data_IF_905554719839
#
_entry.id   IF_905554719839
#
_cell.length_a   1.000
_cell.length_b   1.000
_cell.length_c   1.000
_cell.angle_alpha   90.00
_cell.angle_beta   90.00
_cell.angle_gamma   90.00
#
_symmetry.space_group_name_H-M   'P 1'
#
loop_
_entity.id
_entity.type
_entity.pdbx_description
1 polymer ?
#
# COMPACT_ATOMS: atom_id res chain seq x y z
N UNK A 1 20.59 24.91 -29.91
CA UNK A 1 21.73 24.80 -28.90
C UNK A 1 22.36 23.00 -28.70
N UNK A 2 23.08 22.08 -29.46
CA UNK A 2 23.02 20.87 -29.91
C UNK A 2 23.25 19.78 -28.13
N UNK A 3 22.41 19.16 -28.40
CA UNK A 3 22.69 17.76 -27.00
C UNK A 3 23.51 16.98 -27.48
N UNK A 4 24.41 16.55 -26.85
CA UNK A 4 26.09 15.78 -27.22
C UNK A 4 25.22 14.49 -26.55
N UNK A 5 25.14 13.53 -26.54
CA UNK A 5 25.58 12.66 -25.45
C UNK A 5 26.68 11.98 -24.90
N UNK A 6 26.72 12.15 -23.78
CA UNK A 6 27.27 11.40 -22.66
C UNK A 6 28.22 10.53 -23.13
N UNK A 7 29.61 10.56 -23.02
CA UNK A 7 30.12 9.15 -23.12
C UNK A 7 30.39 8.25 -22.25
N UNK A 8 30.33 6.88 -22.55
CA UNK A 8 30.78 5.90 -22.02
C UNK A 8 32.08 6.12 -20.41
N UNK A 9 32.46 6.91 -20.58
CA UNK A 9 33.71 7.37 -19.28
C UNK A 9 32.52 8.22 -18.26
N UNK A 10 31.44 8.78 -18.31
CA UNK A 10 30.96 9.68 -17.27
C UNK A 10 29.87 9.22 -16.25
N UNK A 11 29.79 7.83 -16.61
CA UNK A 11 28.73 6.56 -15.64
C UNK A 11 29.60 6.06 -14.41
N UNK A 12 30.52 5.99 -15.25
CA UNK A 12 31.88 5.18 -14.08
C UNK A 12 32.31 6.30 -12.83
N UNK A 13 32.11 7.76 -13.24
CA UNK A 13 32.76 8.64 -12.30
C UNK A 13 31.71 8.98 -11.22
N UNK A 14 30.60 8.72 -10.92
CA UNK A 14 29.78 8.85 -10.21
C UNK A 14 29.53 7.95 -9.29
N UNK A 15 30.30 6.58 -9.26
CA UNK A 15 30.38 5.90 -8.31
C UNK A 15 31.85 5.87 -7.40
N UNK A 16 32.42 6.87 -7.66
CA UNK A 16 33.73 7.20 -7.16
C UNK A 16 33.80 8.58 -6.24
N UNK A 17 33.03 9.43 -6.43
CA UNK A 17 33.01 10.69 -5.51
C UNK A 17 32.23 11.20 -4.38
N UNK A 18 31.09 10.11 -4.38
CA UNK A 18 30.06 10.46 -3.35
C UNK A 18 30.08 10.50 -2.07
N UNK A 19 31.07 11.64 -1.19
CA UNK A 19 31.14 11.43 0.03
C UNK A 19 32.30 12.44 0.60
N UNK A 20 32.79 13.83 0.12
CA UNK A 20 34.07 14.22 1.02
C UNK A 20 33.11 15.32 1.87
N UNK A 21 32.22 15.79 2.72
CA UNK A 21 33.01 17.12 3.32
C UNK A 21 32.17 16.58 4.79
N UNK A 22 33.42 16.67 5.91
CA UNK A 22 32.98 16.64 7.40
C UNK A 22 33.65 15.22 7.78
N UNK A 23 34.84 15.36 8.20
CA UNK A 23 34.92 15.28 9.75
C UNK A 23 37.13 15.05 9.56
N UNK A 24 37.72 15.74 9.98
CA UNK A 24 38.88 15.81 10.16
C UNK A 24 38.80 15.16 11.97
N UNK A 25 40.10 14.00 12.31
CA UNK A 25 40.86 14.21 13.33
C UNK A 25 41.52 13.14 13.82
N UNK A 26 42.54 12.25 13.94
CA UNK A 26 43.16 11.71 14.66
C UNK A 26 43.20 9.87 14.22
N UNK A 27 44.59 9.97 13.44
CA UNK A 27 45.07 9.04 13.04
C UNK A 27 44.93 8.14 15.00
N UNK A 28 45.46 6.67 15.33
CA UNK A 28 46.00 5.90 16.26
C UNK A 28 45.73 4.28 15.38
N UNK A 29 46.90 3.90 15.27
CA UNK A 29 46.77 1.91 15.21
C UNK A 29 46.08 1.77 16.23
N UNK A 30 45.04 0.70 15.68
CA UNK A 30 44.73 -0.69 16.82
C UNK A 30 44.06 -1.74 15.68
N UNK A 31 44.74 -2.54 15.82
CA UNK A 31 43.68 -4.46 15.21
C UNK A 31 42.07 -4.49 16.53
N UNK A 32 40.69 -3.82 15.01
CA UNK A 32 39.50 -3.39 15.89
C UNK A 32 39.35 -5.27 16.39
N UNK A 33 38.39 -5.64 16.70
CA UNK A 33 37.71 -6.76 16.55
C UNK A 33 36.91 -6.72 16.15
N UNK A 34 35.84 -7.69 15.29
CA UNK A 34 34.45 -7.42 14.31
C UNK A 34 33.51 -6.95 15.58
N UNK A 35 32.84 -5.53 14.59
CA UNK A 35 32.43 -5.05 15.40
C UNK A 35 30.65 -5.47 15.97
N UNK A 36 30.44 -5.03 17.21
CA UNK A 36 29.27 -5.12 17.62
C UNK A 36 28.20 -4.70 16.89
N UNK A 37 28.35 -3.68 16.50
CA UNK A 37 27.61 -2.55 15.78
C UNK A 37 26.87 -3.01 14.48
N UNK A 38 27.58 -3.73 13.59
CA UNK A 38 26.73 -4.85 12.19
C UNK A 38 25.33 -5.26 13.05
N UNK A 39 25.56 -5.91 14.15
CA UNK A 39 24.19 -6.54 14.17
C UNK A 39 22.97 -5.71 15.12
N UNK A 40 23.45 -4.72 15.03
CA UNK A 40 21.83 -3.73 15.53
C UNK A 40 21.60 -3.38 14.38
N UNK A 41 22.23 -2.99 13.34
CA UNK A 41 21.46 -2.32 12.05
C UNK A 41 20.76 -3.46 11.45
N UNK A 42 21.26 -4.87 11.21
CA UNK A 42 20.77 -5.87 10.85
C UNK A 42 19.77 -6.24 11.88
N UNK A 43 19.07 -6.22 12.59
CA UNK A 43 17.82 -6.33 13.35
C UNK A 43 17.21 -5.33 13.54
N UNK A 44 17.40 -3.71 13.16
CA UNK A 44 16.32 -2.37 12.32
C UNK A 44 16.04 -2.61 11.75
N UNK A 45 16.59 -3.44 10.67
CA UNK A 45 16.01 -3.27 8.72
C UNK A 45 15.01 -4.26 8.85
N UNK A 46 15.60 -5.54 9.93
CA UNK A 46 14.57 -6.69 9.84
C UNK A 46 13.05 -6.58 11.07
N UNK A 47 13.30 -5.42 11.79
CA UNK A 47 12.64 -4.93 12.42
C UNK A 47 11.31 -3.75 11.92
N UNK A 48 11.53 -3.39 10.89
CA UNK A 48 10.86 -2.35 10.23
C UNK A 48 9.91 -2.87 9.56
N UNK A 49 9.43 -4.10 9.52
CA UNK A 49 8.11 -4.82 9.26
C UNK A 49 6.94 -4.48 9.40
N UNK A 50 6.31 -3.93 8.28
CA UNK A 50 4.78 -3.25 8.73
C UNK A 50 3.89 -4.72 8.56
N UNK A 51 2.72 -4.98 9.39
CA UNK A 51 1.95 -5.95 8.71
C UNK A 51 1.16 -6.20 7.35
N UNK A 52 1.63 -5.16 6.43
CA UNK A 52 1.21 -5.30 5.07
C UNK A 52 1.76 -6.33 4.53
N UNK A 53 0.99 -7.35 3.79
CA UNK A 53 1.33 -8.30 2.58
C UNK A 53 2.85 -8.39 2.50
N UNK A 54 3.29 -9.88 2.62
CA UNK A 54 4.68 -10.31 2.89
C UNK A 54 5.44 -10.13 1.35
N UNK A 55 6.12 -9.62 1.14
CA UNK A 55 7.27 -9.21 0.11
C UNK A 55 7.82 -10.67 -1.00
N UNK A 56 7.32 -10.50 -1.94
CA UNK A 56 7.52 -11.75 -3.07
C UNK A 56 8.58 -11.11 -4.08
N UNK A 57 10.01 -12.20 -3.99
CA UNK A 57 10.53 -12.23 -5.19
C UNK A 57 10.64 -12.44 -6.78
N UNK A 58 10.72 -11.44 -7.57
CA UNK A 58 9.90 -11.24 -9.13
C UNK A 58 11.52 -10.71 -9.75
N UNK A 59 11.50 -10.63 -10.90
CA UNK A 59 12.13 -10.19 -12.01
C UNK A 59 12.08 -8.65 -11.64
N UNK A 60 11.35 -7.69 -11.09
CA UNK A 60 11.68 -6.67 -10.49
C UNK A 60 12.66 -6.53 -9.50
N UNK A 61 13.28 -7.60 -8.81
CA UNK A 61 14.40 -7.16 -8.15
C UNK A 61 15.78 -7.40 -8.60
N UNK A 62 15.64 -7.81 -9.73
CA UNK A 62 17.10 -7.96 -10.91
C UNK A 62 17.57 -6.63 -11.09
N UNK A 63 18.74 -6.88 -10.36
CA UNK A 63 19.44 -5.23 -9.98
C UNK A 63 21.21 -5.41 -9.92
N UNK A 64 21.99 -4.35 -10.09
CA UNK A 64 22.83 -4.14 -8.90
C UNK A 64 22.65 -3.41 -7.33
N UNK A 65 23.06 -4.35 -6.51
CA UNK A 65 23.50 -3.98 -5.36
C UNK A 65 24.52 -3.22 -4.53
N UNK A 66 24.57 -3.20 -3.56
CA UNK A 66 26.05 -3.08 -2.97
C UNK A 66 26.00 -2.81 -1.19
N UNK A 67 27.18 -3.13 -0.66
CA UNK A 67 27.28 -2.94 0.61
C UNK A 67 27.61 -1.31 1.13
N UNK A 68 26.46 -0.73 1.93
CA UNK A 68 26.88 0.76 2.17
C UNK A 68 27.41 0.52 3.02
N UNK A 69 28.56 1.96 2.67
CA UNK A 69 30.28 2.35 3.42
C UNK A 69 31.47 1.40 2.97
N UNK A 70 31.07 0.02 2.04
CA UNK A 70 32.14 -0.51 1.84
C UNK A 70 32.59 -0.84 0.01
N UNK A 71 33.37 0.59 -0.64
CA UNK A 71 33.39 0.71 -2.15
C UNK A 71 33.73 -0.64 -2.81
N UNK A 72 33.57 -0.93 -4.00
CA UNK A 72 33.99 -1.59 -4.60
C UNK A 72 33.21 -3.13 -4.15
N UNK A 73 32.98 -3.12 -3.61
CA UNK A 73 32.30 -4.83 -2.96
C UNK A 73 30.67 -4.68 -3.60
N UNK A 74 30.28 -5.35 -4.53
CA UNK A 74 28.88 -5.32 -4.52
C UNK A 74 28.63 -6.54 -5.57
N UNK A 75 26.99 -6.44 -5.54
CA UNK A 75 26.28 -8.15 -6.00
C UNK A 75 25.43 -7.72 -7.34
N UNK A 76 25.23 -8.54 -8.13
CA UNK A 76 24.10 -9.17 -9.05
C UNK A 76 23.32 -10.00 -8.57
N UNK A 77 22.02 -9.56 -8.72
CA UNK A 77 20.97 -10.48 -8.33
C UNK A 77 20.50 -10.28 -9.90
N UNK A 78 20.21 -11.75 -9.72
CA UNK A 78 18.93 -12.22 -11.16
C UNK A 78 17.95 -13.09 -10.57
N UNK A 79 16.60 -13.17 -10.52
CA UNK A 79 16.04 -14.07 -10.44
C UNK A 79 14.99 -14.66 -11.76
N UNK A 80 15.09 -15.75 -11.73
CA UNK A 80 14.33 -16.60 -12.89
C UNK A 80 13.22 -17.21 -12.21
N UNK A 81 12.17 -16.32 -12.50
CA UNK A 81 10.53 -17.40 -11.52
C UNK A 81 9.88 -18.57 -12.06
N UNK A 82 10.16 -18.73 -13.76
CA UNK A 82 9.74 -19.67 -14.13
C UNK A 82 10.31 -21.16 -14.09
N UNK A 83 12.03 -20.59 -13.33
CA UNK A 83 12.76 -21.66 -13.06
C UNK A 83 12.96 -21.46 -11.21
N UNK A 84 11.81 -20.94 -10.73
CA UNK A 84 11.97 -20.86 -9.18
C UNK A 84 13.31 -20.90 -8.54
N UNK A 85 14.48 -20.55 -8.93
CA UNK A 85 15.63 -19.76 -8.90
C UNK A 85 15.99 -18.69 -8.62
N UNK A 86 16.90 -18.17 -7.66
CA UNK A 86 17.71 -17.00 -7.85
C UNK A 86 19.70 -17.35 -8.30
N UNK A 87 20.44 -16.77 -8.99
CA UNK A 87 21.53 -16.19 -9.36
C UNK A 87 22.13 -15.33 -8.95
N UNK A 88 23.38 -15.44 -7.90
CA UNK A 88 23.55 -14.03 -7.39
C UNK A 88 25.62 -14.13 -7.95
N UNK A 89 25.60 -12.99 -8.50
CA UNK A 89 27.13 -12.82 -8.31
C UNK A 89 28.35 -12.10 -7.43
N UNK A 90 28.66 -12.28 -6.54
CA UNK A 90 29.57 -11.34 -5.63
C UNK A 90 30.97 -10.68 -5.98
N UNK A 91 31.46 -9.29 -6.21
CA UNK A 91 32.14 -9.18 -6.18
C UNK A 91 33.10 -8.54 -5.29
N UNK A 92 34.00 -8.72 -4.56
CA UNK A 92 34.38 -8.78 -3.08
C UNK A 92 36.03 -8.69 -3.30
N UNK A 93 36.79 -8.90 -2.12
CA UNK A 93 38.18 -8.65 -2.17
C UNK A 93 38.70 -10.26 -1.26
N UNK A 94 40.01 -10.38 -0.91
CA UNK A 94 40.60 -11.62 -0.21
C UNK A 94 40.08 -11.14 1.02
N UNK A 95 40.72 -12.21 1.98
CA UNK A 95 40.24 -11.91 3.63
C UNK A 95 41.60 -11.00 3.94
N UNK A 96 42.94 -11.18 3.58
CA UNK A 96 43.94 -10.56 3.38
C UNK A 96 44.72 -10.15 2.36
N UNK A 97 44.96 -8.81 2.09
CA UNK A 97 45.87 -8.17 1.10
C UNK A 97 46.98 -9.27 1.03
N UNK A 98 47.30 -9.49 -0.10
CA UNK A 98 48.39 -10.62 -0.42
C UNK A 98 49.69 -9.63 -0.33
N UNK A 99 50.77 -10.49 0.20
CA UNK A 99 52.12 -10.23 -0.04
C UNK A 99 52.30 -8.66 -1.22
N UNK A 100 53.00 -7.69 -1.21
CA UNK A 100 53.58 -6.60 -1.75
C UNK A 100 54.34 -7.01 -2.94
N UNK A 101 54.88 -8.70 -3.24
CA UNK A 101 55.51 -9.32 -3.66
C UNK A 101 54.67 -10.21 -5.02
N UNK A 102 53.35 -9.98 -4.75
CA UNK A 102 52.43 -10.69 -5.59
C UNK A 102 52.04 -9.72 -6.56
N UNK A 103 51.83 -10.02 -7.80
CA UNK A 103 51.77 -8.69 -8.75
C UNK A 103 50.52 -9.32 -9.80
N UNK A 104 49.57 -8.56 -10.07
CA UNK A 104 48.46 -8.87 -10.91
C UNK A 104 49.20 -8.16 -12.49
N UNK A 105 48.97 -8.57 -13.88
CA UNK A 105 48.97 -8.09 -15.16
C UNK A 105 47.71 -7.48 -15.50
N UNK A 106 46.85 -7.94 -15.00
CA UNK A 106 45.52 -7.00 -14.95
C UNK A 106 44.28 -6.98 -13.42
N UNK A 107 44.29 -5.48 -13.18
CA UNK A 107 43.47 -5.53 -11.91
C UNK A 107 44.43 -6.10 -10.55
N UNK A 108 43.56 -5.93 -9.17
CA UNK A 108 44.28 -6.30 -8.26
C UNK A 108 44.71 -7.56 -7.73
N UNK A 109 45.66 -8.44 -7.12
CA UNK A 109 46.13 -9.55 -6.82
C UNK A 109 44.65 -10.14 -6.08
N UNK A 110 44.50 -8.90 -5.09
CA UNK A 110 43.42 -9.70 -4.11
C UNK A 110 42.03 -9.47 -4.21
N UNK A 111 41.49 -9.03 -5.92
CA UNK A 111 40.40 -8.89 -6.27
C UNK A 111 39.60 -10.85 -6.60
N UNK A 112 38.41 -10.91 -5.74
CA UNK A 112 37.73 -11.94 -5.84
C UNK A 112 36.62 -11.89 -6.87
N UNK A 113 35.70 -12.58 -7.62
CA UNK A 113 34.52 -12.96 -6.98
C UNK A 113 34.33 -14.04 -6.63
N UNK A 114 32.78 -14.39 -6.76
CA UNK A 114 32.00 -15.91 -6.36
C UNK A 114 30.45 -15.72 -6.94
N UNK A 115 30.32 -16.95 -7.18
CA UNK A 115 28.78 -16.73 -7.62
C UNK A 115 27.80 -17.55 -7.18
N UNK A 116 26.77 -17.25 -7.03
CA UNK A 116 26.03 -18.58 -5.35
C UNK A 116 24.48 -18.66 -6.19
N UNK A 117 23.69 -19.71 -6.40
CA UNK A 117 22.78 -20.57 -7.52
C UNK A 117 21.70 -20.83 -6.08
N UNK A 118 20.14 -21.03 -6.21
CA UNK A 118 19.19 -22.26 -5.35
C UNK A 118 17.95 -21.51 -5.51
N UNK A 119 16.98 -21.92 -4.96
CA UNK A 119 15.78 -21.83 -4.54
C UNK A 119 15.63 -20.19 -3.83
N UNK A 120 14.26 -19.58 -4.28
CA UNK A 120 13.30 -19.15 -3.24
C UNK A 120 12.03 -19.09 -2.99
N UNK A 121 11.52 -18.37 -2.75
CA UNK A 121 10.43 -18.70 -1.28
C UNK A 121 9.90 -17.58 -0.92
N UNK A 122 8.72 -17.08 -1.40
CA UNK A 122 8.35 -15.60 -0.96
C UNK A 122 9.78 -14.02 -0.22
N UNK A 123 10.12 -13.91 0.33
CA UNK A 123 11.13 -12.57 0.42
C UNK A 123 12.39 -13.00 0.67
N UNK A 124 12.85 -14.90 0.43
CA UNK A 124 13.76 -15.09 0.63
C UNK A 124 14.13 -15.89 -0.35
N UNK A 125 16.19 -16.08 -0.33
CA UNK A 125 16.79 -16.72 -0.76
C UNK A 125 17.90 -17.72 -0.63
N UNK A 126 17.44 -18.73 -1.06
CA UNK A 126 18.65 -19.75 -0.28
C UNK A 126 19.98 -20.43 -1.15
N UNK A 127 21.41 -20.07 -1.63
CA UNK A 127 21.61 -20.12 -2.26
C UNK A 127 23.46 -21.06 -2.13
N UNK A 128 23.58 -21.80 -3.19
CA UNK A 128 24.81 -22.70 -2.52
C UNK A 128 26.00 -21.66 -3.17
N UNK A 129 26.95 -21.35 -3.15
CA UNK A 129 28.43 -20.59 -3.25
C UNK A 129 29.16 -21.56 -3.80
N UNK A 130 29.73 -20.89 -5.26
CA UNK A 130 30.05 -21.62 -5.60
C UNK A 130 31.61 -21.13 -6.16
N UNK A 131 32.88 -21.31 -5.98
CA UNK A 131 34.02 -20.34 -5.95
C UNK A 131 34.79 -21.14 -7.42
N UNK A 132 34.99 -19.80 -8.24
CA UNK A 132 35.66 -20.52 -10.02
C UNK A 132 36.87 -20.38 -9.62
N UNK A 133 38.21 -20.85 -10.11
CA UNK A 133 39.59 -20.36 -9.89
C UNK A 133 40.66 -21.48 -10.79
N UNK A 134 42.10 -21.26 -11.02
CA UNK A 134 42.75 -21.85 -12.02
C UNK A 134 42.62 -21.25 -13.68
N UNK A 135 41.99 -20.26 -13.88
CA UNK A 135 41.70 -19.97 -15.22
C UNK A 135 42.89 -18.90 -15.66
N UNK A 136 42.67 -18.92 -16.90
CA UNK A 136 43.61 -17.79 -17.79
C UNK A 136 42.69 -16.52 -18.59
N UNK A 137 42.97 -15.35 -18.23
CA UNK A 137 42.25 -13.96 -18.93
C UNK A 137 42.30 -14.69 -20.52
N UNK A 138 41.14 -14.66 -21.13
CA UNK A 138 40.30 -15.08 -22.06
C UNK A 138 40.78 -16.43 -23.09
N UNK A 139 40.87 -17.39 -21.75
CA UNK A 139 41.54 -18.96 -22.63
C UNK A 139 40.84 -19.77 -21.95
N UNK A 140 40.79 -20.78 -22.90
CA UNK A 140 40.00 -22.14 -22.51
C UNK A 140 40.80 -23.09 -22.03
N UNK A 141 42.12 -22.72 -21.96
CA UNK A 141 43.10 -23.59 -20.84
C UNK A 141 44.19 -22.50 -20.39
N UNK A 142 44.34 -23.26 -18.96
CA UNK A 142 44.02 -24.28 -18.14
C UNK A 142 42.65 -24.15 -17.87
N UNK A 143 41.79 -25.26 -17.95
CA UNK A 143 40.25 -25.24 -18.08
C UNK A 143 40.21 -24.89 -16.16
N UNK A 144 39.16 -23.92 -16.00
CA UNK A 144 38.80 -23.54 -14.90
C UNK A 144 38.67 -24.53 -13.52
N UNK A 145 38.75 -24.85 -12.18
CA UNK A 145 37.82 -25.66 -11.37
C UNK A 145 36.90 -25.05 -11.01
N UNK A 146 35.99 -25.74 -10.61
CA UNK A 146 34.90 -24.53 -9.69
C UNK A 146 34.24 -25.53 -8.52
N UNK A 147 34.66 -25.23 -7.31
CA UNK A 147 34.54 -26.17 -6.43
C UNK A 147 33.21 -25.57 -5.21
N UNK A 148 32.14 -25.75 -5.01
CA UNK A 148 31.18 -25.88 -3.52
C UNK A 148 31.81 -24.96 -2.33
N UNK A 149 31.51 -23.91 -1.80
CA UNK A 149 32.06 -23.68 -0.42
C UNK A 149 31.17 -22.98 0.28
N UNK A 150 30.23 -23.67 0.97
CA UNK A 150 29.24 -22.94 1.56
C UNK A 150 27.89 -22.28 1.21
N UNK A 151 27.54 -21.53 2.03
CA UNK A 151 26.09 -20.51 1.46
C UNK A 151 25.72 -19.34 1.76
N UNK A 152 24.99 -18.80 0.70
CA UNK A 152 24.39 -17.69 0.61
C UNK A 152 23.25 -17.79 0.88
N UNK A 153 22.63 -16.84 2.29
CA UNK A 153 20.40 -16.47 2.31
C UNK A 153 20.64 -15.27 1.95
N UNK A 154 19.55 -14.60 0.91
CA UNK A 154 18.97 -13.14 0.80
C UNK A 154 17.72 -12.89 1.25
N UNK A 155 17.49 -12.00 2.53
CA UNK A 155 16.11 -11.80 2.80
C UNK A 155 16.04 -10.38 2.14
N UNK A 156 14.64 -10.00 1.47
CA UNK A 156 14.53 -9.14 0.95
C UNK A 156 13.84 -8.56 1.68
N UNK A 157 14.00 -6.93 2.20
CA UNK A 157 12.77 -6.10 3.30
C UNK A 157 11.86 -5.53 2.39
N UNK A 158 12.01 -4.58 1.16
CA UNK A 158 11.40 -4.11 -0.15
C UNK A 158 12.34 -4.09 -1.02
N UNK A 159 11.94 -3.05 -1.88
CA UNK A 159 12.58 -2.82 -3.24
C UNK A 159 13.46 -2.36 -3.67
N UNK A 160 14.31 -1.21 -2.27
CA UNK A 160 15.75 -1.01 -1.93
C UNK A 160 16.56 -1.41 -1.30
N UNK A 161 16.33 -2.88 -0.31
CA UNK A 161 16.89 -3.04 1.33
C UNK A 161 16.89 -4.52 1.07
N UNK A 162 17.83 -5.05 1.00
CA UNK A 162 18.07 -7.05 1.93
C UNK A 162 18.91 -6.74 2.78
N UNK A 163 19.09 -8.16 3.62
CA UNK A 163 19.63 -8.52 4.34
C UNK A 163 20.52 -9.97 3.61
N UNK A 164 21.80 -10.33 3.24
CA UNK A 164 22.66 -11.41 2.78
C UNK A 164 23.11 -11.96 3.55
N UNK A 165 22.65 -12.99 4.58
CA UNK A 165 23.76 -13.78 5.54
C UNK A 165 24.81 -14.73 4.79
N UNK A 166 25.93 -15.10 4.97
CA UNK A 166 26.60 -16.13 3.99
C UNK A 166 27.48 -16.85 5.30
N UNK A 167 28.15 -17.77 4.96
CA UNK A 167 29.02 -18.38 5.09
C UNK A 167 29.98 -19.35 4.33
N UNK A 168 30.85 -19.38 4.56
CA UNK A 168 32.22 -19.58 3.38
C UNK A 168 33.07 -20.13 4.47
N UNK A 169 33.36 -21.64 4.20
CA UNK A 169 34.06 -22.39 5.47
C UNK A 169 35.46 -22.72 4.38
N UNK A 170 35.83 -22.45 3.71
CA UNK A 170 36.96 -22.72 2.95
C UNK A 170 38.46 -20.91 3.75
N UNK A 171 37.61 -19.83 4.21
CA UNK A 171 37.62 -18.87 4.19
C UNK A 171 37.56 -18.33 5.71
N UNK A 172 37.15 -19.54 6.28
CA UNK A 172 36.37 -19.46 7.75
C UNK A 172 35.63 -18.19 7.92
N UNK A 173 35.23 -17.32 6.71
CA UNK A 173 34.16 -16.36 7.11
C UNK A 173 32.83 -16.56 7.01
N UNK A 174 32.01 -15.96 8.42
CA UNK A 174 30.37 -16.11 8.32
C UNK A 174 30.45 -14.66 8.52
N UNK A 175 29.00 -14.43 8.32
CA UNK A 175 28.46 -13.24 8.75
C UNK A 175 26.90 -12.60 7.62
N UNK A 176 26.71 -11.58 8.16
CA UNK A 176 25.23 -10.87 7.48
C UNK A 176 25.99 -9.22 6.71
N UNK A 177 25.18 -8.71 5.95
CA UNK A 177 26.12 -7.81 4.99
C UNK A 177 24.62 -7.33 4.86
N UNK A 178 24.04 -5.88 5.13
CA UNK A 178 23.44 -4.97 4.64
C UNK A 178 23.47 -4.49 3.07
N UNK A 179 22.21 -4.95 2.36
CA UNK A 179 22.19 -4.61 0.63
C UNK A 179 21.15 -3.56 0.70
N UNK A 180 22.23 -2.47 -0.52
CA UNK A 180 21.23 -1.48 -1.25
C UNK A 180 21.30 -1.37 -2.38
N UNK A 181 20.39 -1.32 -3.20
CA UNK A 181 19.84 -1.31 -4.92
C UNK A 181 21.16 0.11 -4.69
N UNK A 182 21.71 0.09 -6.17
CA UNK A 182 22.27 0.93 -6.77
C UNK A 182 21.27 1.89 -7.54
N UNK A 183 20.64 1.42 -8.19
CA UNK A 183 19.63 2.09 -9.13
C UNK A 183 18.11 2.53 -8.87
N UNK A 184 17.59 3.46 -8.68
CA UNK A 184 16.14 3.39 -8.24
C UNK A 184 15.53 3.30 -9.10
N UNK A 185 15.50 3.18 -11.12
CA UNK A 185 14.52 3.03 -11.82
C UNK A 185 13.74 1.88 -11.98
N UNK A 186 13.78 0.63 -11.54
CA UNK A 186 13.20 -0.57 -11.30
C UNK A 186 12.54 -0.32 -9.81
N UNK A 187 12.75 0.57 -8.74
CA UNK A 187 11.89 0.43 -7.88
C UNK A 187 10.19 0.52 -8.02
N UNK A 188 10.32 1.76 -8.50
CA UNK A 188 8.16 1.89 -8.52
C UNK A 188 7.92 0.99 -9.20
N UNK A 189 8.40 0.17 -9.74
CA UNK A 189 8.08 -1.30 -10.97
C UNK A 189 8.09 -2.28 -9.42
N UNK A 190 8.96 -2.60 -9.00
CA UNK A 190 8.98 -3.35 -8.05
C UNK A 190 7.65 -3.12 -7.08
N UNK A 191 7.98 -2.21 -6.40
CA UNK A 191 6.26 -1.75 -5.50
C UNK A 191 5.40 -2.06 -6.20
N UNK A 192 4.59 -1.91 -7.38
CA UNK A 192 3.60 -2.21 -8.41
C UNK A 192 3.59 -3.50 -8.37
N UNK A 193 4.46 -4.29 -8.53
CA UNK A 193 4.64 -5.96 -8.82
C UNK A 193 4.67 -6.72 -7.37
N UNK A 194 4.53 -5.63 -6.02
CA UNK A 194 4.53 -6.26 -4.94
C UNK A 194 2.75 -7.08 -5.29
N UNK A 195 2.60 -8.24 -4.54
CA UNK A 195 1.12 -8.28 -3.76
C UNK A 195 0.96 -7.20 -2.89
N UNK A 196 -0.49 -6.71 -3.29
CA UNK A 196 -1.14 -5.91 -2.43
C UNK A 196 -2.08 -6.34 -1.35
N UNK A 197 -2.73 -6.11 0.13
CA UNK A 197 -3.87 -6.61 0.37
C UNK A 197 -5.12 -5.89 -0.64
N UNK A 198 -6.00 -6.67 -1.06
CA UNK A 198 -6.68 -6.03 -1.89
C UNK A 198 -7.94 -4.72 -1.05
N UNK A 199 -8.43 -3.62 -1.60
CA UNK A 199 -9.82 -3.33 -1.07
C UNK A 199 -10.81 -3.76 -1.08
N UNK A 200 -11.23 -3.51 0.11
CA UNK A 200 -12.43 -4.53 0.91
C UNK A 200 -13.73 -3.99 1.12
N UNK A 201 -14.69 -3.44 0.69
CA UNK A 201 -15.75 -2.83 1.27
C UNK A 201 -17.15 -4.00 1.91
N UNK A 202 -16.94 -3.70 2.87
CA UNK A 202 -17.84 -4.24 3.71
C UNK A 202 -19.29 -3.44 3.66
N UNK A 203 -20.33 -3.99 3.76
CA UNK A 203 -21.52 -3.67 4.37
C UNK A 203 -21.56 -3.42 5.77
N UNK A 204 -22.26 -2.56 6.50
CA UNK A 204 -22.45 -2.58 7.86
C UNK A 204 -23.99 -2.58 8.44
N UNK A 205 -24.28 -1.37 7.04
CA UNK A 205 -26.01 -1.30 7.05
C UNK A 205 -26.70 -0.28 7.14
N UNK A 206 -28.25 -0.11 6.24
CA UNK A 206 -28.38 0.77 6.29
C UNK A 206 -27.31 1.34 4.73
N UNK A 207 -26.86 2.50 4.60
CA UNK A 207 -26.20 3.39 4.03
C UNK A 207 -24.40 3.11 3.94
N UNK A 208 -24.27 2.59 5.72
CA UNK A 208 -23.11 2.35 6.15
C UNK A 208 -22.17 1.34 5.70
N UNK A 209 -20.89 1.70 5.27
CA UNK A 209 -19.65 0.49 4.82
C UNK A 209 -18.50 0.80 5.58
N UNK A 210 -17.77 -0.18 5.71
CA UNK A 210 -16.24 0.07 6.43
C UNK A 210 -15.42 -0.08 4.45
N UNK A 211 -14.29 0.20 4.52
CA UNK A 211 -13.51 0.21 3.07
C UNK A 211 -12.01 -0.17 4.01
N UNK A 212 -11.49 -1.43 3.31
CA UNK A 212 -10.16 -1.51 4.16
C UNK A 212 -9.39 -1.80 3.47
N UNK A 213 -7.81 -1.63 3.39
CA UNK A 213 -6.63 -1.98 2.40
C UNK A 213 -5.19 -2.15 3.83
N UNK A 214 -4.36 -3.24 4.08
CA UNK A 214 -3.15 -2.68 4.30
C UNK A 214 -3.47 -2.23 5.38
N UNK A 215 -4.35 -2.51 6.96
CA UNK A 215 -4.38 -2.22 7.68
C UNK A 215 -4.98 -0.65 8.16
N UNK A 216 -5.14 0.11 6.72
CA UNK A 216 -5.80 1.54 6.87
C UNK A 216 -7.60 0.80 6.70
N UNK A 217 -8.20 1.08 7.67
CA UNK A 217 -9.80 1.63 7.19
C UNK A 217 -10.36 2.55 7.81
N UNK A 218 -11.85 2.90 7.01
CA UNK A 218 -12.36 3.76 6.65
C UNK A 218 -14.18 3.80 7.33
N UNK A 219 -14.87 4.06 7.76
CA UNK A 219 -16.02 3.89 7.87
C UNK A 219 -16.49 5.29 7.39
N UNK A 220 -17.87 4.62 6.49
CA UNK A 220 -18.76 6.14 5.92
C UNK A 220 -19.93 5.89 6.72
N UNK A 221 -20.95 6.43 7.31
CA UNK A 221 -22.56 6.36 7.63
C UNK A 221 -22.27 4.67 8.25
N UNK A 222 -21.32 4.36 8.91
CA UNK A 222 -21.86 3.09 9.40
C UNK A 222 -22.02 2.70 10.70
N UNK A 223 -21.44 4.55 11.64
CA UNK A 223 -21.84 4.01 13.33
C UNK A 223 -23.39 4.56 13.59
N UNK A 224 -23.72 2.92 13.33
CA UNK A 224 -25.33 3.01 13.75
C UNK A 224 -25.80 2.49 14.56
N UNK A 225 -27.04 2.69 14.87
CA UNK A 225 -27.45 1.82 16.21
C UNK A 225 -28.46 0.94 15.31
N UNK A 226 -28.95 -0.05 16.15
CA UNK A 226 -30.65 -0.95 15.62
C UNK A 226 -31.96 0.44 15.08
N UNK A 227 -32.28 0.61 13.79
CA UNK A 227 -32.94 1.41 12.94
C UNK A 227 -33.80 0.65 12.88
N UNK A 228 -35.05 1.88 12.58
CA UNK A 228 -36.64 1.15 12.61
C UNK A 228 -36.83 1.07 11.23
N UNK A 229 -37.47 0.27 10.51
CA UNK A 229 -37.20 0.95 8.61
C UNK A 229 -36.32 0.43 7.84
N UNK A 230 -35.41 -0.06 8.50
CA UNK A 230 -34.05 0.24 7.67
C UNK A 230 -33.33 -0.93 8.06
N UNK A 231 -32.43 -1.80 6.51
CA UNK A 231 -31.52 -2.92 7.18
C UNK A 231 -30.48 -2.06 8.18
N UNK A 232 -30.31 -2.32 9.50
CA UNK A 232 -29.58 -2.54 10.41
C UNK A 232 -28.38 -3.37 10.53
N UNK A 233 -27.27 -2.71 10.92
CA UNK A 233 -26.25 -3.52 11.49
C UNK A 233 -26.67 -4.32 12.62
N UNK A 234 -25.56 -5.43 12.20
CA UNK A 234 -25.55 -6.97 13.18
C UNK A 234 -25.78 -6.62 15.06
N UNK A 235 -26.16 -6.96 15.71
CA UNK A 235 -25.76 -6.83 16.99
C UNK A 235 -24.14 -6.84 17.41
N UNK A 236 -23.48 -7.70 16.64
CA UNK A 236 -22.29 -7.87 17.09
C UNK A 236 -21.32 -6.50 16.33
N UNK A 237 -22.18 -6.15 14.99
CA UNK A 237 -21.01 -5.20 14.57
C UNK A 237 -21.34 -3.91 15.56
N UNK A 238 -22.51 -3.40 15.76
CA UNK A 238 -22.38 -2.59 16.68
C UNK A 238 -21.83 -2.75 17.92
N UNK A 239 -21.82 -3.92 18.64
CA UNK A 239 -20.70 -4.17 19.84
C UNK A 239 -19.12 -3.93 19.27
N UNK A 240 -19.15 -4.33 18.26
CA UNK A 240 -17.52 -3.98 17.50
C UNK A 240 -17.21 -2.48 17.59
N UNK A 241 -18.37 -1.92 16.68
CA UNK A 241 -17.84 -0.81 16.40
C UNK A 241 -17.47 0.13 17.44
N UNK A 242 -18.61 -0.22 18.48
CA UNK A 242 -18.74 0.68 19.40
C UNK A 242 -17.64 0.67 20.74
N UNK A 243 -17.49 -1.04 20.64
CA UNK A 243 -15.74 -1.00 21.83
C UNK A 243 -14.65 -1.16 21.10
N UNK A 244 -14.58 -0.46 19.96
CA UNK A 244 -13.02 -0.33 18.89
C UNK A 244 -12.75 -1.98 18.78
N UNK A 245 -13.50 -2.87 18.94
CA UNK A 245 -13.02 -4.61 18.82
C UNK A 245 -13.03 -4.71 16.79
N UNK A 246 -12.15 -5.68 16.65
CA UNK A 246 -11.84 -6.23 15.54
C UNK A 246 -13.43 -6.98 14.73
N UNK A 247 -13.81 -6.20 13.76
CA UNK A 247 -12.24 -5.83 12.65
C UNK A 247 -12.44 -4.10 12.46
N UNK A 248 -13.41 -3.53 13.51
CA UNK A 248 -13.34 -2.12 13.47
C UNK A 248 -12.72 -1.58 14.50
N UNK A 249 -11.03 -1.78 14.59
CA UNK A 249 -10.19 -1.38 15.46
C UNK A 249 -9.26 -0.25 14.74
N UNK A 250 -8.69 0.84 15.56
CA UNK A 250 -8.12 1.78 14.65
C UNK A 250 -8.58 2.22 13.33
N UNK A 251 -10.00 2.59 13.32
CA UNK A 251 -10.49 3.31 12.19
C UNK A 251 -9.42 4.66 11.99
N UNK A 252 -8.91 5.14 10.99
CA UNK A 252 -8.58 6.38 10.60
C UNK A 252 -9.55 7.41 10.35
N UNK A 253 -10.13 7.00 9.30
CA UNK A 253 -11.33 7.82 9.14
C UNK A 253 -12.76 7.67 8.92
N UNK A 254 -14.00 8.27 10.06
CA UNK A 254 -15.16 7.97 10.06
C UNK A 254 -16.11 9.29 9.30
N UNK A 255 -16.68 8.80 8.41
CA UNK A 255 -17.29 10.40 7.77
C UNK A 255 -19.03 10.18 8.17
N UNK A 256 -19.63 11.31 8.06
CA UNK A 256 -20.54 11.14 8.25
C UNK A 256 -21.46 12.35 7.19
N UNK A 257 -22.28 11.25 6.06
CA UNK A 257 -22.90 12.34 5.16
C UNK A 257 -23.77 13.53 5.18
N UNK A 258 -25.00 13.09 6.22
CA UNK A 258 -25.63 14.14 6.38
C UNK A 258 -25.92 13.91 7.78
N UNK A 259 -27.08 14.64 8.59
CA UNK A 259 -27.57 14.57 10.04
C UNK A 259 -29.11 13.45 10.04
N UNK A 260 -29.62 12.97 9.11
CA UNK A 260 -30.83 11.94 9.57
C UNK A 260 -30.28 10.95 10.56
N UNK A 261 -31.52 10.29 10.99
CA UNK A 261 -31.66 9.53 11.89
C UNK A 261 -30.79 8.04 11.71
N UNK A 262 -31.25 7.78 10.19
CA UNK A 262 -30.73 6.30 9.61
C UNK A 262 -29.24 6.56 8.88
N UNK A 263 -28.62 7.85 9.49
CA UNK A 263 -27.68 7.79 9.28
C UNK A 263 -26.52 8.09 10.24
N UNK A 264 -27.11 8.25 11.32
CA UNK A 264 -26.22 8.80 12.36
C UNK A 264 -26.70 8.46 13.92
N UNK A 265 -26.17 8.14 14.96
CA UNK A 265 -26.56 8.28 16.10
C UNK A 265 -25.37 8.91 17.04
N UNK A 266 -25.49 9.97 17.91
CA UNK A 266 -24.28 10.80 18.20
C UNK A 266 -23.82 10.03 19.75
N UNK A 267 -25.07 9.40 20.02
CA UNK A 267 -24.37 8.71 21.25
C UNK A 267 -24.20 6.93 20.92
N UNK A 268 -23.71 6.56 19.77
CA UNK A 268 -22.73 5.98 18.83
C UNK A 268 -21.81 5.96 18.59
N UNK A 269 -21.50 7.19 18.37
CA UNK A 269 -20.39 7.77 17.40
C UNK A 269 -19.68 8.13 19.04
N UNK A 270 -20.25 8.67 19.67
CA UNK A 270 -19.59 9.00 21.17
C UNK A 270 -18.91 7.79 21.76
N UNK A 271 -19.74 6.75 21.97
CA UNK A 271 -19.18 5.69 21.84
C UNK A 271 -17.78 5.09 21.33
N UNK A 272 -18.01 5.05 20.04
CA UNK A 272 -16.89 4.51 19.33
C UNK A 272 -15.97 5.34 18.98
N UNK A 273 -16.07 7.11 19.27
CA UNK A 273 -14.44 7.90 19.44
C UNK A 273 -13.85 7.63 20.84
N UNK A 274 -14.12 6.49 22.02
CA UNK A 274 -14.03 7.69 22.85
C UNK A 274 -13.16 5.91 22.68
N UNK A 275 -13.59 4.90 22.14
CA UNK A 275 -12.52 3.43 22.27
C UNK A 275 -11.98 3.63 20.89
N UNK A 276 -12.26 4.79 20.33
CA UNK A 276 -10.96 5.11 18.84
C UNK A 276 -9.48 6.19 19.09
N UNK A 277 -8.25 4.75 18.98
CA UNK A 277 -6.85 6.36 19.47
C UNK A 277 -7.00 7.04 18.29
N UNK A 278 -7.40 6.89 16.55
CA UNK A 278 -6.41 7.52 15.63
C UNK A 278 -7.59 8.15 14.94
N UNK A 279 -8.99 7.52 15.31
CA UNK A 279 -10.16 8.45 14.23
C UNK A 279 -10.43 9.64 14.44
N UNK A 280 -10.47 10.32 12.94
CA UNK A 280 -10.74 11.56 13.16
C UNK A 280 -12.60 11.48 12.09
N UNK A 281 -13.49 12.07 12.96
CA UNK A 281 -14.65 12.20 12.35
C UNK A 281 -15.29 13.47 11.18
N UNK A 282 -15.20 12.82 10.06
CA UNK A 282 -15.54 14.49 9.47
C UNK A 282 -17.32 14.43 9.23
N UNK A 283 -17.51 15.88 9.51
CA UNK A 283 -19.12 15.95 9.19
C UNK A 283 -19.12 17.68 8.93
N UNK A 284 -19.95 17.66 8.46
CA UNK A 284 -21.03 19.16 8.44
C UNK A 284 -21.36 19.80 9.98
N UNK A 285 -21.34 20.72 10.27
CA UNK A 285 -21.63 21.66 11.12
C UNK A 285 -23.41 21.20 11.39
N UNK A 286 -23.90 21.53 10.38
CA UNK A 286 -25.16 20.84 10.19
C UNK A 286 -26.26 19.65 10.49
N UNK A 287 -25.06 18.84 10.10
CA UNK A 287 -25.31 16.94 10.57
C UNK A 287 -25.61 17.22 12.01
N UNK A 288 -25.34 17.61 13.22
CA UNK A 288 -25.11 17.78 14.76
C UNK A 288 -23.95 17.41 15.08
N UNK A 289 -23.05 17.38 14.31
CA UNK A 289 -21.51 17.48 14.70
C UNK A 289 -21.17 17.97 16.39
N UNK A 290 -21.60 19.13 16.21
CA UNK A 290 -21.55 19.52 17.77
C UNK A 290 -21.99 18.81 19.07
N UNK A 291 -22.72 17.56 18.76
CA UNK A 291 -23.50 16.29 20.02
C UNK A 291 -22.00 15.50 20.14
N UNK A 292 -20.96 15.43 19.32
CA UNK A 292 -19.95 14.79 19.87
C UNK A 292 -19.38 15.08 20.95
N UNK A 293 -18.99 14.64 22.16
CA UNK A 293 -18.37 15.02 23.21
C UNK A 293 -16.75 15.72 23.00
N UNK A 294 -15.49 14.47 22.26
CA UNK A 294 -14.32 15.19 22.25
C UNK A 294 -14.57 15.96 20.76
N UNK A 295 -14.55 17.08 20.46
CA UNK A 295 -14.21 17.56 19.59
C UNK A 295 -13.22 17.83 19.13
N UNK A 296 -11.96 17.07 19.53
CA UNK A 296 -10.54 17.21 19.29
C UNK A 296 -10.54 16.16 17.98
N UNK A 297 -11.61 15.76 17.90
CA UNK A 297 -11.45 14.39 16.89
C UNK A 297 -12.64 14.45 15.76
N UNK A 298 -13.18 15.77 15.99
CA UNK A 298 -14.19 16.14 14.83
C UNK A 298 -13.39 17.24 13.91
N UNK A 299 -13.60 16.91 12.67
CA UNK A 299 -13.13 17.90 11.27
C UNK A 299 -14.37 18.49 10.46
N UNK A 300 -14.75 19.70 11.27
CA UNK A 300 -15.71 20.15 10.62
C UNK A 300 -15.73 20.31 9.20
N UNK A 301 -16.54 19.99 8.24
CA UNK A 301 -16.50 19.91 6.67
C UNK A 301 -17.67 21.22 6.17
N UNK A 302 -17.67 22.61 6.26
CA UNK A 302 -18.35 23.27 6.09
C UNK A 302 -18.25 24.45 4.19
N UNK A 303 -18.35 23.06 3.58
CA UNK A 303 -18.14 23.86 1.86
C UNK A 303 -19.51 24.40 1.23
N UNK A 304 -19.08 25.47 -0.09
CA UNK A 304 -20.10 25.61 -0.58
C UNK A 304 -20.80 24.34 -1.24
N UNK A 305 -22.07 24.35 -1.71
CA UNK A 305 -22.80 22.80 -2.56
C UNK A 305 -21.94 23.25 -3.70
N UNK A 306 -21.31 22.00 -4.60
CA UNK A 306 -20.85 22.32 -5.90
C UNK A 306 -19.31 22.32 -5.42
N UNK A 307 -18.70 22.31 -4.57
CA UNK A 307 -17.41 22.18 -3.72
C UNK A 307 -16.87 21.36 -3.27
N UNK A 308 -15.85 20.98 -3.10
CA UNK A 308 -14.93 19.91 -2.83
C UNK A 308 -13.50 20.14 -2.02
N UNK A 309 -13.42 19.90 -0.95
CA UNK A 309 -12.15 19.76 0.00
C UNK A 309 -11.23 18.47 0.02
N UNK A 310 -10.11 18.45 -0.48
CA UNK A 310 -9.53 17.96 -0.18
C UNK A 310 -8.54 17.40 0.91
N UNK A 311 -8.50 16.50 1.65
CA UNK A 311 -7.65 15.80 3.09
C UNK A 311 -6.87 14.57 3.02
N UNK A 312 -5.75 14.75 3.57
CA UNK A 312 -5.31 13.75 3.90
C UNK A 312 -5.27 13.47 5.37
N UNK A 313 -6.00 12.23 6.12
CA UNK A 313 -6.36 11.95 7.01
C UNK A 313 -5.76 10.43 7.64
N UNK A 314 -5.00 10.87 8.49
CA UNK A 314 -3.85 9.26 8.83
C UNK A 314 -3.00 8.84 7.42
N UNK A 315 -2.72 8.88 6.54
CA UNK A 315 -2.32 8.74 5.32
C UNK A 315 -2.97 8.16 4.34
N UNK A 316 -4.89 8.45 4.75
CA UNK A 316 -6.15 7.99 3.87
C UNK A 316 -6.06 9.20 3.02
N UNK A 317 -6.20 9.53 1.74
CA UNK A 317 -6.67 10.63 1.00
C UNK A 317 -8.01 10.53 0.67
N UNK A 318 -8.88 11.27 1.05
CA UNK A 318 -10.56 11.57 0.84
C UNK A 318 -10.51 13.25 0.49
N UNK A 319 -11.20 13.18 -0.48
CA UNK A 319 -12.03 14.38 -1.14
C UNK A 319 -13.37 14.00 -0.43
N UNK A 320 -14.08 15.26 0.02
CA UNK A 320 -15.47 15.51 0.78
C UNK A 320 -15.98 16.35 -0.43
N UNK A 321 -17.41 16.17 -1.13
CA UNK A 321 -17.48 16.64 -2.14
C UNK A 321 -19.51 17.25 -1.59
N UNK A 322 -20.08 18.54 -1.68
CA UNK A 322 -21.07 19.41 -0.70
C UNK A 322 -21.99 18.96 -2.22
N UNK A 323 -22.86 17.54 -1.98
CA UNK A 323 -24.02 17.56 -3.37
C UNK A 323 -25.21 17.72 -2.96
N UNK A 324 -26.24 17.47 -3.13
CA UNK A 324 -27.51 17.40 -3.37
C UNK A 324 -27.47 16.42 -2.86
N UNK A 325 -28.59 16.57 -1.62
CA UNK A 325 -29.61 15.56 -1.19
C UNK A 325 -30.93 15.17 -2.13
N UNK A 326 -31.00 14.03 -2.40
CA UNK A 326 -32.52 13.91 -2.89
C UNK A 326 -33.29 14.23 -2.38
N UNK A 327 -34.61 14.82 -3.40
CA UNK A 327 -35.89 15.68 -3.03
C UNK A 327 -37.13 14.90 -3.27
N UNK A 328 -37.34 13.84 -2.76
CA UNK A 328 -38.36 13.04 -3.56
C UNK A 328 -39.40 12.48 -2.53
N UNK A 329 -40.37 11.48 -2.97
CA UNK A 329 -41.46 11.05 -2.07
C UNK A 329 -42.27 11.79 -1.19
N UNK A 330 -42.16 13.19 -1.49
CA UNK A 330 -43.13 14.18 -0.85
C UNK A 330 -42.52 14.62 0.02
N UNK A 331 -41.39 14.30 0.97
CA UNK A 331 -40.34 15.09 1.19
C UNK A 331 -39.79 16.46 1.14
N UNK A 332 -39.73 17.24 1.74
CA UNK A 332 -38.66 18.13 1.74
C UNK A 332 -37.15 18.31 2.68
N UNK A 333 -35.89 17.94 1.64
CA UNK A 333 -34.62 17.59 1.94
C UNK A 333 -33.99 18.79 0.97
N UNK A 334 -34.55 19.88 0.29
CA UNK A 334 -33.35 20.92 -0.07
C UNK A 334 -32.40 21.63 0.47
N UNK A 335 -32.93 21.89 2.08
CA UNK A 335 -31.83 22.07 3.01
C UNK A 335 -30.83 21.49 3.69
N UNK A 336 -31.15 20.14 3.42
CA UNK A 336 -30.31 19.27 3.85
C UNK A 336 -28.52 19.11 3.22
N UNK A 337 -27.99 19.07 3.76
CA UNK A 337 -26.55 19.11 3.63
C UNK A 337 -26.15 18.00 3.08
N UNK A 338 -25.58 17.39 1.95
CA UNK A 338 -25.24 15.64 1.52
C UNK A 338 -23.70 15.84 1.30
N UNK A 339 -22.96 15.11 2.05
CA UNK A 339 -21.52 15.25 1.96
C UNK A 339 -20.79 13.73 1.26
N UNK A 340 -20.69 13.93 0.08
CA UNK A 340 -20.19 12.48 -0.67
C UNK A 340 -18.78 12.55 -0.32
N UNK A 341 -17.92 11.21 0.03
CA UNK A 341 -16.95 10.62 0.17
C UNK A 341 -16.20 10.44 -0.41
N UNK A 342 -15.26 10.77 -1.56
CA UNK A 342 -14.25 10.12 -2.58
C UNK A 342 -13.29 9.74 -1.83
N UNK A 343 -12.91 8.17 -1.40
CA UNK A 343 -11.76 7.57 -0.58
C UNK A 343 -11.24 7.23 -1.45
N UNK A 344 -9.31 7.26 -1.69
CA UNK A 344 -8.48 6.58 -1.94
C UNK A 344 -7.83 5.57 -1.32
N UNK A 345 -7.57 4.68 -1.66
CA UNK A 345 -7.18 3.57 -0.43
C UNK A 345 -6.80 2.38 -1.72
N UNK A 346 -5.36 1.65 -1.39
CA UNK A 346 -4.84 0.51 -2.34
C UNK A 346 -5.11 0.48 -3.45
N UNK A 347 -5.13 1.95 -4.09
CA UNK A 347 -4.91 2.66 -5.34
C UNK A 347 -6.16 2.84 -6.43
N UNK A 348 -7.15 2.09 -5.26
CA UNK A 348 -8.32 2.53 -5.51
C UNK A 348 -9.39 3.59 -5.48
N UNK A 349 -10.03 4.16 -5.86
CA UNK A 349 -11.17 5.28 -5.71
C UNK A 349 -12.51 5.12 -5.65
N UNK A 350 -13.12 5.33 -4.54
CA UNK A 350 -14.64 4.67 -4.07
C UNK A 350 -15.13 5.45 -3.98
N UNK A 351 -16.15 6.15 -3.90
CA UNK A 351 -16.55 7.14 -3.87
C UNK A 351 -18.29 6.86 -3.13
N UNK A 352 -18.44 7.39 -1.99
CA UNK A 352 -20.15 6.81 -0.88
C UNK A 352 -20.61 8.43 -1.31
N UNK A 353 -21.89 8.11 -2.00
CA UNK A 353 -22.30 9.10 -2.36
C UNK A 353 -23.57 9.88 -1.24
N UNK A 354 -23.88 9.50 -0.10
CA UNK A 354 -24.96 9.71 0.53
C UNK A 354 -26.04 9.78 0.18
N UNK A 355 -27.16 10.46 0.56
CA UNK A 355 -28.44 10.16 0.15
C UNK A 355 -28.70 11.01 -1.22
N UNK A 356 -28.08 10.87 -2.45
CA UNK A 356 -27.28 11.35 -3.57
C UNK A 356 -28.78 12.20 -4.32
N UNK A 357 -28.57 13.00 -4.79
CA UNK A 357 -29.68 13.73 -5.99
C UNK A 357 -29.25 13.17 -7.21
N UNK A 358 -29.76 12.19 -8.22
CA UNK A 358 -29.01 11.71 -9.82
C UNK A 358 -29.59 12.81 -10.58
N UNK A 359 -29.87 13.85 -10.63
CA UNK A 359 -29.54 14.87 -11.82
C UNK A 359 -28.26 15.29 -12.32
N UNK A 360 -28.31 15.61 -13.39
CA UNK A 360 -26.79 15.75 -14.53
C UNK A 360 -25.95 16.39 -13.18
N UNK A 361 -26.57 17.66 -13.27
CA UNK A 361 -25.43 18.88 -12.47
C UNK A 361 -25.01 18.25 -11.44
N UNK A 362 -26.09 17.40 -10.63
CA UNK A 362 -25.35 16.88 -9.12
C UNK A 362 -24.28 16.30 -9.25
N UNK A 363 -24.29 15.59 -10.33
CA UNK A 363 -23.08 14.33 -10.72
C UNK A 363 -21.75 15.25 -11.01
N UNK A 364 -22.19 16.00 -11.78
CA UNK A 364 -21.18 17.26 -12.40
C UNK A 364 -20.62 17.92 -11.08
N UNK A 365 -20.72 17.84 -9.72
CA UNK A 365 -20.36 18.45 -8.98
C UNK A 365 -19.46 17.66 -8.36
N UNK A 366 -19.33 16.18 -8.75
CA UNK A 366 -18.93 15.25 -8.48
C UNK A 366 -17.06 15.42 -9.18
N UNK A 367 -17.03 16.09 -10.18
CA UNK A 367 -15.79 16.69 -11.02
C UNK A 367 -14.63 15.51 -11.34
N UNK A 368 -15.57 14.46 -11.57
CA UNK A 368 -15.03 12.91 -12.11
C UNK A 368 -15.46 13.13 -13.42
N UNK A 369 -14.29 12.23 -14.29
CA UNK A 369 -14.62 11.79 -15.49
C UNK A 369 -15.13 10.30 -15.74
N UNK A 370 -15.28 9.70 -16.99
CA UNK A 370 -16.07 8.43 -17.30
C UNK A 370 -14.55 7.53 -16.74
N UNK A 371 -14.95 6.33 -16.25
CA UNK A 371 -13.99 5.02 -15.86
C UNK A 371 -12.83 5.70 -14.54
N UNK A 372 -13.27 6.57 -13.94
CA UNK A 372 -12.24 7.18 -12.90
C UNK A 372 -12.56 6.65 -11.69
N UNK A 373 -13.60 6.13 -11.33
CA UNK A 373 -14.38 5.35 -9.90
C UNK A 373 -14.11 3.71 -10.79
N UNK A 374 -13.70 3.10 -9.31
CA UNK A 374 -13.52 1.71 -9.34
C UNK A 374 -14.64 1.05 -8.60
N UNK A 375 -15.09 1.96 -8.02
CA UNK A 375 -16.40 1.43 -7.37
C UNK A 375 -17.65 3.17 -6.80
N UNK A 376 -19.03 2.75 -6.72
CA UNK A 376 -19.58 3.84 -6.17
C UNK A 376 -20.75 3.01 -5.11
N UNK A 377 -21.44 3.42 -4.30
CA UNK A 377 -22.31 3.18 -3.26
C UNK A 377 -22.97 4.23 -3.58
N UNK A 378 -24.37 3.41 -3.40
CA UNK A 378 -25.15 4.55 -4.13
C UNK A 378 -26.54 4.26 -3.08
N UNK A 379 -27.58 4.94 -2.95
CA UNK A 379 -28.81 4.46 -2.12
C UNK A 379 -29.91 4.65 -3.32
N UNK A 380 -30.49 3.09 -3.27
CA UNK A 380 -31.52 2.55 -3.84
C UNK A 380 -32.94 2.15 -3.56
N UNK A 381 -33.31 2.45 -2.55
CA UNK A 381 -34.43 2.04 -2.13
C UNK A 381 -35.93 2.42 -3.56
N UNK A 382 -36.89 2.06 -2.87
CA UNK A 382 -37.81 2.39 -3.83
C UNK A 382 -37.93 2.80 -5.13
N UNK A 383 -38.10 3.88 -5.65
CA UNK A 383 -38.34 4.45 -7.31
C UNK A 383 -37.64 5.36 -7.29
N UNK A 384 -35.98 5.22 -6.13
CA UNK A 384 -35.24 6.49 -5.93
C UNK A 384 -34.20 6.30 -7.41
N UNK A 385 -33.88 5.18 -8.12
CA UNK A 385 -33.39 4.45 -8.77
C UNK A 385 -34.54 4.09 -9.95
N UNK A 386 -33.58 4.75 -11.77
CA UNK A 386 -34.70 4.67 -12.61
C UNK A 386 -33.88 4.45 -13.95
N UNK A 387 -34.15 4.18 -15.00
CA UNK A 387 -33.50 3.91 -16.13
C UNK A 387 -32.81 5.19 -16.82
N UNK A 388 -33.62 6.57 -16.22
CA UNK A 388 -32.72 8.23 -17.17
C UNK A 388 -31.64 8.12 -15.92
N UNK A 389 -31.76 7.91 -14.91
CA UNK A 389 -30.76 8.89 -14.07
C UNK A 389 -29.59 7.38 -13.72
N UNK A 390 -29.92 5.99 -14.17
CA UNK A 390 -28.59 4.98 -14.28
C UNK A 390 -28.07 5.07 -15.67
N UNK A 391 -28.63 6.16 -16.65
CA UNK A 391 -28.33 6.09 -17.89
C UNK A 391 -26.89 7.54 -18.06
N UNK A 392 -27.12 8.38 -17.21
CA UNK A 392 -26.30 9.70 -16.65
C UNK A 392 -25.46 9.31 -15.79
N UNK A 393 -25.52 8.27 -14.71
CA UNK A 393 -24.72 7.64 -14.50
C UNK A 393 -23.64 6.82 -14.89
N UNK A 394 -23.94 6.13 -16.10
CA UNK A 394 -23.17 5.22 -16.70
C UNK A 394 -22.48 6.40 -17.95
N UNK A 395 -23.20 7.22 -18.14
CA UNK A 395 -22.20 8.21 -19.26
C UNK A 395 -21.43 9.23 -18.80
N UNK A 396 -21.90 9.99 -17.52
CA UNK A 396 -20.81 10.65 -17.22
C UNK A 396 -19.84 10.00 -15.92
N UNK A 397 -19.66 9.08 -15.21
CA UNK A 397 -19.72 8.50 -14.02
C UNK A 397 -18.31 7.21 -14.79
N UNK A 398 -19.06 6.07 -15.65
CA UNK A 398 -18.96 5.20 -15.95
C UNK A 398 -18.23 3.89 -14.68
N UNK A 399 -18.71 4.14 -13.53
CA UNK A 399 -17.81 3.41 -12.40
C UNK A 399 -17.77 2.00 -12.66
N UNK A 400 -16.54 1.26 -12.23
CA UNK A 400 -16.18 -0.52 -12.57
C UNK A 400 -17.00 -1.30 -11.84
N UNK A 401 -17.50 -0.46 -10.60
CA UNK A 401 -19.11 -1.25 -10.09
C UNK A 401 -19.87 -0.39 -9.03
N UNK A 402 -21.16 -0.79 -9.82
CA UNK A 402 -22.08 0.04 -8.86
C UNK A 402 -22.67 -0.86 -7.53
N UNK A 403 -22.76 -0.37 -6.36
CA UNK A 403 -22.73 -0.60 -5.22
C UNK A 403 -23.84 -0.30 -4.91
N UNK A 404 -25.40 -0.99 -5.30
CA UNK A 404 -26.86 -0.64 -4.51
C UNK A 404 -26.93 -0.84 -2.76
N UNK A 405 -27.09 0.16 -2.36
CA UNK A 405 -27.43 0.24 -0.69
C UNK A 405 -28.65 0.88 -0.78
N UNK A 406 -28.66 1.09 0.80
CA UNK A 406 -29.39 1.56 1.63
C UNK A 406 -31.34 1.41 1.88
N UNK A 407 -31.14 -0.09 1.40
CA UNK A 407 -32.57 -0.93 1.60
C UNK A 407 -33.49 -0.80 2.95
N UNK A 408 -34.81 -0.60 2.42
CA UNK A 408 -35.68 -0.70 3.51
C UNK A 408 -35.89 -2.18 3.95
N UNK A 409 -36.32 -2.53 5.46
CA UNK A 409 -35.82 -4.22 6.02
C UNK A 409 -37.22 -4.99 5.54
N UNK A 410 -38.31 -4.04 5.58
CA UNK A 410 -39.59 -4.29 5.08
C UNK A 410 -39.78 -4.71 3.34
N UNK A 411 -38.62 -4.42 2.69
CA UNK A 411 -39.12 -4.49 1.15
C UNK A 411 -37.41 -5.01 0.74
N UNK A 412 -37.21 -5.35 1.32
CA UNK A 412 -35.59 -5.59 0.63
C UNK A 412 -35.72 -6.27 -0.61
N UNK A 413 -36.59 -7.62 -0.49
CA UNK A 413 -37.08 -8.39 -1.66
C UNK A 413 -37.78 -7.78 -3.19
N UNK A 414 -38.40 -6.70 -2.89
CA UNK A 414 -39.20 -5.72 -4.06
C UNK A 414 -38.35 -4.83 -4.21
N UNK A 415 -37.77 -3.98 -3.89
CA UNK A 415 -36.11 -3.32 -3.97
C UNK A 415 -35.20 -3.99 -4.70
N UNK A 416 -34.65 -5.11 -4.59
CA UNK A 416 -33.49 -5.84 -4.97
C UNK A 416 -33.91 -6.02 -6.30
N UNK A 417 -35.13 -6.75 -6.25
CA UNK A 417 -35.56 -6.92 -7.82
C UNK A 417 -35.97 -5.79 -8.72
N UNK A 418 -36.28 -4.63 -7.96
CA UNK A 418 -36.09 -3.51 -9.02
C UNK A 418 -34.77 -3.30 -9.56
N UNK A 419 -33.82 -3.20 -8.47
CA UNK A 419 -32.72 -2.65 -8.68
C UNK A 419 -31.79 -3.57 -10.22
N UNK A 420 -31.93 -4.71 -9.34
CA UNK A 420 -31.47 -5.79 -10.26
C UNK A 420 -31.67 -5.84 -11.64
N UNK A 421 -33.47 -5.15 -12.19
CA UNK A 421 -34.37 -5.36 -13.48
C UNK A 421 -33.24 -4.01 -14.22
N UNK A 422 -32.65 -2.67 -13.03
CA UNK A 422 -32.23 -1.89 -13.32
C UNK A 422 -30.83 -1.95 -14.16
N UNK A 423 -30.11 -2.50 -13.27
CA UNK A 423 -28.43 -2.87 -12.93
C UNK A 423 -28.11 -4.28 -12.42
N UNK A 424 -28.71 -4.89 -13.64
CA UNK A 424 -28.04 -6.63 -13.94
C UNK A 424 -27.03 -6.85 -13.13
N UNK A 425 -25.98 -6.09 -12.74
CA UNK A 425 -24.28 -6.00 -12.48
C UNK A 425 -24.18 -5.29 -10.91
N UNK A 426 -24.91 -5.02 -10.38
CA UNK A 426 -25.01 -4.42 -9.72
C UNK A 426 -24.81 -5.17 -8.39
N UNK A 427 -23.65 -5.01 -7.57
CA UNK A 427 -23.34 -5.08 -6.16
C UNK A 427 -24.80 -4.66 -5.16
N UNK A 428 -24.82 -5.88 -4.59
CA UNK A 428 -26.09 -5.67 -3.68
C UNK A 428 -25.39 -5.71 -2.22
N UNK A 429 -26.09 -4.81 -1.26
CA UNK A 429 -25.60 -4.85 0.08
C UNK A 429 -27.02 -4.26 0.76
N UNK A 430 -27.18 -5.63 1.10
CA UNK A 430 -28.75 -5.53 1.56
C UNK A 430 -28.73 -6.36 2.95
N UNK A 431 -27.78 -7.26 3.55
CA UNK A 431 -27.09 -7.74 4.21
C UNK A 431 -25.82 -7.48 4.79
N UNK A 432 -26.07 -6.93 6.04
CA UNK A 432 -24.84 -6.85 6.68
C UNK A 432 -23.51 -7.67 7.12
N UNK A 433 -22.63 -7.88 6.40
CA UNK A 433 -21.44 -8.38 6.45
C UNK A 433 -20.99 -8.74 4.67
N UNK A 434 -22.29 -8.63 3.97
CA UNK A 434 -21.72 -9.05 2.87
C UNK A 434 -20.33 -7.40 1.93
N UNK A 435 -19.58 -8.15 1.14
CA UNK A 435 -18.53 -7.87 1.05
C UNK A 435 -18.34 -7.95 -0.45
N UNK A 436 -17.76 -6.68 -1.55
CA UNK A 436 -16.84 -6.13 -2.27
C UNK A 436 -15.53 -6.19 -2.32
N UNK A 437 -14.72 -7.05 -2.84
CA UNK A 437 -13.08 -7.16 -3.10
C UNK A 437 -13.01 -6.30 -4.71
N UNK A 438 -11.84 -5.57 -4.44
CA UNK A 438 -11.37 -4.43 -5.69
C UNK A 438 -9.90 -5.05 -5.81
N UNK A 439 -9.60 -5.50 -6.71
CA UNK A 439 -7.99 -5.90 -7.07
C UNK A 439 -7.65 -5.02 -7.54
#
# INVERSE_FOLDING_TARGET
MKKHPLTSWQLVLILATGLLCCFDALSHSAHHPVDASSNQVSKAILAARSAAATFQINTTVNDAWVTPGIPGQGFFIMVFPELGIVFLSWFTFDTEPPDGSIMAILGRPEHRWLTAAGPFEGDTATLQVEVTGGGVFNSATPVPDQVSDGTVTIEFADCNNALLTFNIPSAMQQGAIPLTRVAADNVARCEAEQPSDPVAVTYIGNHGVMIQHGGQEVIIDGVLPSLSGWVSPTVTDQNNINGGNAPYEDVEVAGLTHGHGDHVSFTAVNAFLSNQANTRFLASSSSGAGSISDQSKVQIINIPRGQQQQLTINGVPVTVIHTRHFNQFGNDFSGVTNLAFLVEIGGKKILHAGDFDYAADNIGFLGLQPGELDAIILPTFNTLISQANFNLINTLLAPGKIIAAHFQSGLIASERTQVLNLLPDAVIFDSPGEQLTLE
#
